data_IF_162617718091
#
_entry.id   IF_162617718091
#
_cell.length_a   1.000
_cell.length_b   1.000
_cell.length_c   1.000
_cell.angle_alpha   90.00
_cell.angle_beta   90.00
_cell.angle_gamma   90.00
#
_symmetry.space_group_name_H-M   'P 1'
#
loop_
_entity.id
_entity.type
_entity.pdbx_description
1 polymer ?
#
# COMPACT_ATOMS: atom_id res chain seq x y z
N UNK A 1 53.30 -38.34 4.06
CA UNK A 1 52.75 -37.63 4.87
C UNK A 1 51.30 -36.64 3.77
N UNK A 2 50.12 -37.01 3.70
CA UNK A 2 49.37 -37.00 3.37
C UNK A 2 49.07 -35.40 3.55
N UNK A 3 49.26 -34.33 2.64
CA UNK A 3 48.51 -32.96 2.67
C UNK A 3 46.92 -33.30 2.83
N UNK A 4 46.41 -33.33 4.07
CA UNK A 4 44.81 -32.84 4.54
C UNK A 4 44.59 -31.61 4.09
N UNK A 5 44.58 -31.44 2.56
CA UNK A 5 43.63 -30.29 2.54
C UNK A 5 42.62 -29.89 2.88
N UNK A 6 42.51 -28.96 3.93
CA UNK A 6 41.46 -28.24 4.53
C UNK A 6 40.23 -27.85 3.26
N UNK A 7 39.66 -28.76 3.14
CA UNK A 7 38.50 -28.41 2.36
C UNK A 7 37.79 -27.41 2.86
N UNK A 8 37.50 -26.26 1.56
CA UNK A 8 37.13 -25.15 1.82
C UNK A 8 36.59 -25.09 0.54
N UNK A 9 34.88 -24.41 1.33
CA UNK A 9 34.10 -23.98 0.29
C UNK A 9 33.60 -22.31 0.58
N UNK A 10 33.24 -21.71 -0.59
CA UNK A 10 32.09 -20.47 0.07
C UNK A 10 30.91 -20.61 0.64
N UNK A 11 30.80 -19.69 1.46
CA UNK A 11 29.24 -19.42 1.68
C UNK A 11 28.15 -18.72 0.98
N UNK A 12 27.53 -19.09 0.77
CA UNK A 12 26.58 -18.60 -0.50
C UNK A 12 26.02 -16.93 0.38
N UNK A 13 26.03 -16.97 1.49
CA UNK A 13 25.62 -16.06 2.22
C UNK A 13 26.36 -14.61 2.33
N UNK A 14 27.59 -14.85 2.17
CA UNK A 14 28.94 -13.37 2.15
C UNK A 14 29.99 -13.85 1.37
N UNK A 15 29.89 -14.89 0.38
CA UNK A 15 31.02 -15.00 -0.68
C UNK A 15 32.06 -15.60 0.15
N UNK A 16 32.49 -15.95 0.92
CA UNK A 16 33.33 -15.86 1.86
C UNK A 16 33.77 -17.13 2.11
N UNK A 17 35.21 -17.91 2.22
CA UNK A 17 35.40 -19.60 1.91
C UNK A 17 36.03 -19.30 2.92
N UNK A 18 35.42 -20.88 3.71
CA UNK A 18 35.30 -20.84 4.94
C UNK A 18 36.08 -22.92 4.93
N UNK A 19 35.98 -23.33 6.24
CA UNK A 19 36.56 -24.62 6.00
C UNK A 19 35.04 -25.29 5.86
N UNK A 20 34.85 -26.43 5.50
CA UNK A 20 33.79 -27.71 4.90
C UNK A 20 32.89 -27.74 6.49
N UNK A 21 33.88 -27.75 7.43
CA UNK A 21 33.41 -28.13 8.83
C UNK A 21 32.53 -27.17 9.13
N UNK A 22 32.73 -25.97 8.99
CA UNK A 22 32.24 -24.83 9.57
C UNK A 22 30.69 -24.42 9.07
N UNK A 23 30.20 -25.06 7.20
CA UNK A 23 29.06 -24.88 6.46
C UNK A 23 27.93 -25.73 7.47
N UNK A 24 27.35 -24.85 7.69
CA UNK A 24 25.99 -25.44 8.05
C UNK A 24 25.00 -25.19 6.58
N UNK A 25 24.00 -26.48 6.26
CA UNK A 25 23.19 -26.33 5.37
C UNK A 25 21.63 -25.63 5.63
N UNK A 26 20.95 -24.54 5.21
CA UNK A 26 19.76 -24.43 5.70
C UNK A 26 18.85 -24.73 4.36
N UNK A 27 17.69 -25.05 4.34
CA UNK A 27 16.59 -24.98 3.61
C UNK A 27 15.78 -24.34 3.57
N UNK A 28 15.63 -23.26 2.31
CA UNK A 28 14.65 -22.39 2.42
C UNK A 28 12.74 -22.49 2.06
N UNK A 29 11.84 -21.79 2.26
CA UNK A 29 10.76 -22.29 2.35
C UNK A 29 10.29 -22.85 0.39
N UNK A 30 10.98 -22.13 -0.02
CA UNK A 30 11.18 -22.49 -1.46
C UNK A 30 11.74 -23.66 -1.98
N UNK A 31 12.01 -24.83 -0.72
CA UNK A 31 12.67 -25.53 -0.76
C UNK A 31 14.36 -25.85 -1.51
N UNK A 32 15.15 -24.63 -2.18
CA UNK A 32 16.64 -24.34 -1.96
C UNK A 32 16.70 -24.59 -1.22
N UNK A 33 18.52 -25.08 -1.20
CA UNK A 33 19.36 -25.46 0.24
C UNK A 33 20.43 -24.66 -0.07
N UNK A 34 20.79 -23.99 1.18
CA UNK A 34 21.95 -22.39 0.95
C UNK A 34 23.31 -23.30 1.73
N UNK A 35 24.39 -22.95 1.69
CA UNK A 35 25.25 -23.27 2.83
C UNK A 35 26.20 -22.06 2.84
N UNK A 36 26.03 -22.15 4.05
CA UNK A 36 26.33 -20.90 5.39
C UNK A 36 27.24 -21.41 6.08
N UNK A 37 28.12 -20.32 6.36
CA UNK A 37 29.07 -20.05 7.86
C UNK A 37 28.28 -19.75 8.86
N UNK A 38 29.27 -19.95 10.06
CA UNK A 38 28.43 -19.69 10.96
C UNK A 38 27.95 -18.16 11.58
N UNK A 39 28.40 -17.62 11.08
CA UNK A 39 28.05 -16.10 11.04
C UNK A 39 26.54 -15.73 10.08
N UNK A 40 26.65 -16.71 9.05
CA UNK A 40 25.24 -16.68 8.24
C UNK A 40 24.21 -17.43 8.48
N UNK A 41 24.62 -18.46 8.89
CA UNK A 41 23.34 -19.33 9.34
C UNK A 41 22.23 -19.22 10.36
N UNK A 42 22.44 -17.59 11.32
CA UNK A 42 21.38 -17.61 12.01
C UNK A 42 20.51 -16.38 10.94
N UNK A 43 21.20 -15.67 10.12
CA UNK A 43 20.42 -15.07 9.14
C UNK A 43 19.64 -15.66 7.70
N UNK A 44 20.36 -16.40 7.54
CA UNK A 44 19.72 -17.85 6.72
C UNK A 44 18.63 -18.52 7.46
N UNK A 45 18.50 -18.65 7.88
CA UNK A 45 17.28 -19.52 9.30
C UNK A 45 16.17 -18.37 9.63
N UNK A 46 16.62 -17.32 9.86
CA UNK A 46 15.48 -15.98 10.34
C UNK A 46 14.84 -15.85 8.59
N UNK A 47 15.49 -15.52 7.58
CA UNK A 47 15.00 -15.29 6.02
C UNK A 47 14.23 -16.27 5.53
N UNK A 48 14.86 -18.04 6.30
CA UNK A 48 13.53 -18.52 6.38
C UNK A 48 12.18 -18.53 6.95
N UNK A 49 12.43 -18.15 7.76
CA UNK A 49 11.03 -18.18 8.63
C UNK A 49 10.50 -17.06 8.06
N UNK A 50 10.89 -16.14 7.19
CA UNK A 50 10.25 -15.00 6.97
C UNK A 50 9.68 -14.94 6.00
N UNK A 51 9.94 -15.87 5.15
CA UNK A 51 9.87 -16.43 4.17
C UNK A 51 8.08 -16.99 3.62
N UNK A 52 8.01 -17.87 5.08
CA UNK A 52 6.80 -18.71 5.83
C UNK A 52 5.71 -17.71 6.00
N UNK A 53 6.07 -16.52 6.75
CA UNK A 53 5.52 -15.28 7.24
C UNK A 53 4.52 -14.69 5.90
N UNK A 54 5.54 -15.19 4.57
CA UNK A 54 5.17 -14.00 2.98
C UNK A 54 4.09 -15.14 2.51
N UNK A 55 4.58 -16.39 2.20
CA UNK A 55 3.38 -17.35 1.97
C UNK A 55 1.63 -16.97 2.69
N UNK A 56 1.99 -16.79 3.78
CA UNK A 56 0.84 -15.84 4.35
C UNK A 56 -0.45 -15.08 4.16
N UNK A 57 0.41 -14.00 2.65
CA UNK A 57 0.08 -13.79 1.97
C UNK A 57 -1.41 -13.81 1.24
N UNK A 58 -2.72 -12.72 1.32
CA UNK A 58 -3.97 -13.47 1.04
C UNK A 58 -4.08 -12.30 -0.42
N UNK A 59 -4.08 -12.96 -1.55
CA UNK A 59 -4.17 -12.62 -2.79
C UNK A 59 -5.89 -13.19 -3.10
N UNK A 60 -6.13 -12.25 -4.20
CA UNK A 60 -7.47 -12.38 -4.92
C UNK A 60 -7.44 -13.42 -5.81
N UNK A 61 -8.22 -14.55 -5.81
CA UNK A 61 -8.86 -15.48 -6.97
C UNK A 61 -9.57 -14.61 -8.15
N UNK A 62 -8.97 -14.24 -9.24
CA UNK A 62 -9.37 -13.84 -10.34
C UNK A 62 -10.92 -14.43 -10.74
N UNK A 63 -11.17 -15.78 -10.72
CA UNK A 63 -12.41 -16.84 -10.76
C UNK A 63 -13.35 -16.56 -9.69
N UNK A 64 -13.24 -16.31 -8.65
CA UNK A 64 -13.98 -16.82 -7.36
C UNK A 64 -14.16 -15.39 -6.78
N UNK A 65 -13.37 -13.99 -6.64
CA UNK A 65 -12.92 -13.02 -6.34
C UNK A 65 -12.24 -13.46 -4.30
N UNK A 66 -12.42 -14.40 -3.89
CA UNK A 66 -12.16 -14.73 -2.50
C UNK A 66 -10.67 -15.22 -2.17
N UNK A 67 -10.23 -14.11 -1.27
CA UNK A 67 -8.77 -14.39 -0.99
C UNK A 67 -8.18 -15.40 -0.21
N UNK A 68 -7.54 -16.16 -1.30
CA UNK A 68 -6.73 -17.23 -1.09
C UNK A 68 -5.59 -16.90 -0.88
N UNK A 69 -4.71 -17.76 -0.27
CA UNK A 69 -3.31 -17.70 0.18
C UNK A 69 -2.24 -17.53 -1.20
N UNK A 70 -1.66 -16.41 -1.26
CA UNK A 70 -0.36 -16.89 -2.82
C UNK A 70 0.62 -18.21 -3.33
N UNK A 71 0.48 -18.90 -1.97
CA UNK A 71 0.78 -20.17 -2.58
C UNK A 71 0.19 -21.22 -3.29
N UNK A 72 -1.11 -20.92 -2.65
CA UNK A 72 -2.17 -21.41 -3.85
C UNK A 72 -2.66 -21.41 -4.97
N UNK A 73 -2.31 -20.33 -5.45
CA UNK A 73 -2.59 -19.43 -6.24
C UNK A 73 -1.98 -20.18 -7.19
N UNK A 74 -2.71 -20.60 -8.69
CA UNK A 74 -2.03 -21.21 -9.89
C UNK A 74 -2.33 -20.26 -10.97
N UNK A 75 -1.37 -19.76 -12.28
CA UNK A 75 -1.80 -19.24 -12.84
C UNK A 75 -1.79 -19.76 -13.84
N UNK A 76 -3.16 -19.55 -14.80
CA UNK A 76 -3.66 -20.05 -16.16
C UNK A 76 -3.60 -19.50 -17.24
N UNK A 77 -3.31 -19.73 -18.06
CA UNK A 77 -3.24 -18.93 -19.50
C UNK A 77 -4.53 -19.82 -20.81
N UNK A 78 -5.36 -18.24 -20.39
CA UNK A 78 -6.65 -18.88 -21.42
C UNK A 78 -5.76 -18.44 -23.01
N UNK A 79 -7.35 -19.08 -23.97
CA UNK A 79 -6.88 -19.15 -25.22
C UNK A 79 -6.35 -17.87 -25.48
N UNK A 80 -7.15 -16.53 -25.23
CA UNK A 80 -6.70 -15.33 -25.49
C UNK A 80 -5.45 -14.69 -25.16
N UNK A 81 -4.37 -15.43 -24.63
CA UNK A 81 -3.51 -15.12 -23.66
C UNK A 81 -3.50 -14.33 -22.52
N UNK A 82 -4.40 -14.26 -21.33
CA UNK A 82 -4.71 -13.63 -20.67
C UNK A 82 -4.23 -14.66 -19.53
N UNK A 83 -3.71 -14.64 -18.24
CA UNK A 83 -3.08 -15.06 -17.73
C UNK A 83 -3.75 -14.54 -16.51
N UNK A 84 -4.40 -15.66 -15.55
CA UNK A 84 -5.18 -15.39 -14.51
C UNK A 84 -5.08 -16.43 -13.06
N UNK A 85 -4.69 -15.54 -12.28
CA UNK A 85 -4.06 -16.31 -10.57
C UNK A 85 -5.31 -17.11 -10.35
N UNK A 86 -6.05 -18.17 -10.02
CA UNK A 86 -7.04 -18.59 -9.90
C UNK A 86 -6.50 -19.95 -8.73
N UNK A 87 -7.25 -19.61 -8.13
CA UNK A 87 -7.54 -20.93 -7.02
C UNK A 87 -7.57 -22.07 -7.37
N UNK A 88 -7.26 -23.65 -6.38
CA UNK A 88 -7.09 -24.82 -6.94
C UNK A 88 -8.72 -25.14 -7.81
N UNK A 89 -9.60 -24.98 -6.80
CA UNK A 89 -10.89 -25.06 -7.40
C UNK A 89 -11.52 -23.96 -8.98
N UNK A 90 -11.04 -23.20 -8.89
CA UNK A 90 -11.31 -22.37 -10.49
C UNK A 90 -10.78 -22.93 -11.46
N UNK A 91 -9.41 -23.39 -10.93
CA UNK A 91 -8.46 -24.10 -12.43
C UNK A 91 -8.93 -25.45 -12.98
N UNK A 92 -9.69 -26.40 -11.58
CA UNK A 92 -10.23 -27.44 -11.80
C UNK A 92 -10.90 -27.13 -12.85
N UNK A 93 -12.23 -25.98 -12.77
CA UNK A 93 -12.95 -25.53 -13.68
C UNK A 93 -12.80 -25.10 -14.45
N UNK A 94 -11.65 -24.30 -15.19
CA UNK A 94 -11.02 -23.41 -16.25
C UNK A 94 -11.43 -24.63 -17.40
N UNK A 95 -12.39 -24.25 -18.84
CA UNK A 95 -12.40 -24.96 -19.66
C UNK A 95 -10.76 -24.86 -20.37
N UNK A 96 -10.05 -26.10 -20.46
CA UNK A 96 -8.61 -26.08 -20.81
C UNK A 96 -8.13 -27.47 -20.33
N UNK A 97 -8.12 -27.79 -18.86
CA UNK A 97 -7.50 -28.91 -18.41
C UNK A 97 -8.22 -30.72 -18.31
N UNK A 98 -8.05 -30.69 -19.65
CA UNK A 98 -8.54 -32.27 -19.60
C UNK A 98 -9.55 -32.81 -20.55
N UNK A 99 -9.78 -33.54 -21.54
CA UNK A 99 -10.81 -33.56 -22.06
C UNK A 99 -11.48 -34.56 -22.45
N UNK A 100 -12.55 -34.61 -23.31
CA UNK A 100 -13.49 -36.10 -23.65
C UNK A 100 -14.29 -36.74 -21.97
N UNK A 101 -15.75 -36.50 -22.24
CA UNK A 101 -16.79 -36.86 -23.09
C UNK A 101 -17.59 -36.89 -22.37
N UNK A 102 -19.05 -36.33 -23.16
CA UNK A 102 -20.45 -36.77 -23.04
C UNK A 102 -21.03 -35.75 -22.04
N UNK A 103 -22.46 -35.02 -21.69
CA UNK A 103 -23.33 -35.78 -23.20
C UNK A 103 -25.03 -34.57 -23.01
N UNK A 104 -25.62 -34.18 -24.22
CA UNK A 104 -26.55 -33.72 -23.87
C UNK A 104 -27.43 -33.75 -22.75
N UNK A 105 -28.17 -32.69 -22.41
CA UNK A 105 -29.27 -32.49 -22.09
C UNK A 105 -29.89 -31.22 -22.74
N UNK A 106 -30.44 -30.97 -24.17
CA UNK A 106 -31.62 -29.66 -24.46
C UNK A 106 -33.01 -29.98 -23.21
N UNK A 107 -33.24 -28.58 -23.35
CA UNK A 107 -34.61 -28.04 -23.21
C UNK A 107 -34.72 -26.22 -23.01
N UNK A 108 -35.48 -26.52 -24.84
CA UNK A 108 -36.22 -25.54 -24.58
C UNK A 108 -36.96 -23.84 -23.52
N UNK A 109 -36.63 -23.13 -24.35
CA UNK A 109 -37.01 -22.10 -23.28
C UNK A 109 -39.29 -21.80 -23.94
N UNK A 110 -39.62 -20.53 -22.87
CA UNK A 110 -40.66 -19.96 -23.75
C UNK A 110 -41.17 -18.67 -22.95
N UNK A 111 -41.26 -17.51 -23.66
CA UNK A 111 -42.23 -16.33 -23.31
C UNK A 111 -43.02 -15.35 -22.06
N UNK A 112 -42.46 -14.27 -22.13
CA UNK A 112 -43.86 -12.85 -21.71
C UNK A 112 -44.01 -12.58 -20.42
N UNK A 113 -43.75 -11.38 -20.28
CA UNK A 113 -44.92 -10.13 -20.24
C UNK A 113 -43.89 -9.12 -19.05
N UNK A 114 -43.84 -7.81 -19.91
CA UNK A 114 -44.81 -6.64 -19.55
C UNK A 114 -45.05 -6.58 -18.15
N UNK A 115 -45.14 -5.49 -17.39
CA UNK A 115 -44.94 -4.19 -18.02
C UNK A 115 -44.74 -3.15 -16.28
N UNK A 116 -44.10 -2.60 -16.34
CA UNK A 116 -43.59 -0.85 -17.09
C UNK A 116 -42.55 -0.08 -16.05
N UNK A 117 -41.89 0.80 -16.66
CA UNK A 117 -42.07 2.18 -16.89
C UNK A 117 -42.44 3.21 -16.23
N UNK A 118 -41.68 4.37 -16.04
CA UNK A 118 -41.86 5.45 -15.38
C UNK A 118 -40.95 6.47 -15.47
N UNK A 119 -41.19 7.61 -15.92
CA UNK A 119 -39.78 8.15 -16.49
C UNK A 119 -39.83 9.68 -15.91
N UNK A 120 -39.04 10.41 -16.18
CA UNK A 120 -39.17 12.06 -16.08
C UNK A 120 -38.47 12.87 -14.90
N UNK A 121 -37.60 13.40 -14.75
CA UNK A 121 -37.42 14.82 -15.69
C UNK A 121 -35.74 15.54 -15.72
N UNK A 122 -35.76 15.96 -17.08
CA UNK A 122 -34.65 16.91 -17.22
C UNK A 122 -35.35 18.53 -17.05
N UNK A 123 -34.11 18.74 -15.95
CA UNK A 123 -34.50 20.55 -16.45
C UNK A 123 -33.31 21.20 -16.79
N UNK A 124 -32.95 21.55 -17.65
CA UNK A 124 -31.85 22.27 -18.30
C UNK A 124 -31.89 23.86 -17.65
N UNK A 125 -30.46 23.82 -17.34
CA UNK A 125 -30.23 25.62 -17.40
C UNK A 125 -29.02 25.79 -17.88
N UNK A 126 -29.47 26.32 -19.13
CA UNK A 126 -28.65 27.51 -19.87
C UNK A 126 -28.18 28.88 -19.30
N UNK A 127 -26.95 29.04 -19.34
CA UNK A 127 -26.55 30.64 -19.10
C UNK A 127 -25.17 30.75 -18.40
N UNK A 128 -24.16 31.44 -18.73
CA UNK A 128 -23.88 32.68 -19.80
C UNK A 128 -22.34 32.34 -19.52
N UNK A 129 -21.53 32.47 -20.58
CA UNK A 129 -20.89 34.15 -21.03
C UNK A 129 -20.01 35.02 -20.27
N UNK A 130 -18.58 34.33 -19.66
CA UNK A 130 -17.55 34.65 -18.91
C UNK A 130 -16.42 34.88 -19.56
N UNK A 131 -15.72 35.22 -20.38
CA UNK A 131 -14.43 35.78 -20.51
C UNK A 131 -13.85 36.47 -19.39
N UNK A 132 -13.21 36.34 -18.46
CA UNK A 132 -11.88 37.05 -17.76
C UNK A 132 -10.85 35.92 -17.24
N UNK A 133 -9.77 36.41 -17.73
CA UNK A 133 -8.27 35.94 -16.62
C UNK A 133 -7.95 34.23 -16.92
N UNK A 134 -7.38 34.13 -17.73
CA UNK A 134 -6.27 32.31 -17.63
C UNK A 134 -6.05 32.73 -15.42
N UNK A 135 -6.45 32.22 -14.51
CA UNK A 135 -5.59 31.47 -13.46
C UNK A 135 -3.97 30.57 -13.78
N UNK A 136 -3.03 31.31 -13.63
CA UNK A 136 -1.88 30.52 -14.28
C UNK A 136 -2.25 29.18 -13.74
N UNK A 137 -1.57 28.19 -14.21
CA UNK A 137 -2.41 27.02 -14.00
C UNK A 137 -1.51 26.18 -13.07
N UNK A 138 -2.62 25.86 -12.20
CA UNK A 138 -2.86 25.16 -10.62
C UNK A 138 -2.23 23.75 -10.77
N UNK A 139 -2.43 23.06 -12.18
CA UNK A 139 -2.12 21.93 -12.52
C UNK A 139 -1.05 21.32 -12.33
N UNK A 140 0.70 22.42 -12.11
CA UNK A 140 1.84 22.11 -11.75
C UNK A 140 1.99 22.02 -10.46
N UNK A 141 1.36 22.86 -9.22
CA UNK A 141 1.25 22.60 -7.49
C UNK A 141 0.45 21.80 -7.62
N UNK A 142 0.22 20.60 -8.15
CA UNK A 142 -0.17 19.20 -7.34
C UNK A 142 0.80 17.94 -7.73
N UNK A 143 1.80 18.31 -8.73
CA UNK A 143 2.71 17.19 -8.94
C UNK A 143 3.58 16.48 -7.74
N UNK A 144 3.34 15.71 -7.67
CA UNK A 144 4.27 14.34 -6.77
C UNK A 144 5.60 14.89 -7.08
N UNK A 145 6.75 14.93 -6.17
CA UNK A 145 8.17 15.09 -5.96
C UNK A 145 8.55 13.83 -6.91
N UNK A 146 8.37 12.47 -6.70
CA UNK A 146 9.26 11.06 -7.16
C UNK A 146 8.30 10.87 -8.04
N UNK A 147 7.33 10.78 -8.60
CA UNK A 147 6.31 9.93 -9.95
C UNK A 147 6.14 11.11 -10.71
N UNK A 148 6.13 12.46 -10.57
CA UNK A 148 5.51 13.22 -11.40
C UNK A 148 4.05 13.60 -11.13
N UNK A 149 3.23 12.36 -11.16
CA UNK A 149 1.55 11.84 -11.06
C UNK A 149 0.97 13.28 -10.77
N UNK A 150 0.21 14.07 -11.25
CA UNK A 150 -1.09 15.22 -10.45
C UNK A 150 -1.73 14.51 -8.95
N UNK A 151 -1.17 14.79 -8.13
CA UNK A 151 -1.97 14.85 -6.72
C UNK A 151 -3.89 15.54 -6.80
N UNK A 152 -4.74 14.90 -6.84
CA UNK A 152 -6.15 15.44 -6.71
C UNK A 152 -6.12 15.79 -4.92
N UNK A 153 -5.06 15.43 -4.17
CA UNK A 153 -5.11 16.34 -2.75
C UNK A 153 -3.87 16.39 -1.79
N UNK A 154 -3.95 17.01 -1.24
CA UNK A 154 -2.78 17.93 -0.44
C UNK A 154 -1.56 16.94 -0.33
N UNK A 155 -0.80 17.37 -0.65
CA UNK A 155 0.50 15.93 -1.15
C UNK A 155 1.37 16.67 0.65
N UNK A 156 1.83 15.06 0.94
CA UNK A 156 2.25 15.00 1.99
C UNK A 156 3.70 15.86 2.18
N UNK A 157 3.81 16.43 2.54
CA UNK A 157 5.55 16.84 3.12
C UNK A 157 6.26 16.05 3.83
N UNK A 158 7.30 15.14 3.21
CA UNK A 158 7.89 14.42 4.05
C UNK A 158 9.38 14.90 4.27
N UNK A 159 9.65 14.56 5.73
CA UNK A 159 11.70 14.72 5.26
C UNK A 159 12.37 13.51 5.63
N UNK A 160 13.07 13.19 4.09
CA UNK A 160 13.60 11.65 4.59
C UNK A 160 15.17 11.65 5.08
N UNK A 161 15.53 10.70 5.18
CA UNK A 161 16.59 10.58 6.19
C UNK A 161 18.19 11.57 4.95
N UNK A 162 17.95 11.89 4.03
CA UNK A 162 18.63 12.45 3.60
C UNK A 162 18.60 13.83 4.47
N UNK A 163 17.85 14.52 4.88
CA UNK A 163 17.29 15.91 5.59
C UNK A 163 16.55 16.27 4.22
N UNK A 164 16.10 16.18 3.37
CA UNK A 164 15.39 16.51 1.98
C UNK A 164 14.21 16.54 2.74
N UNK A 165 13.20 17.86 2.38
CA UNK A 165 11.97 17.66 2.25
C UNK A 165 11.12 18.14 0.97
N UNK A 166 10.37 16.55 1.12
CA UNK A 166 9.84 16.57 -0.26
C UNK A 166 8.32 16.18 -0.75
N UNK A 167 7.62 16.59 -0.92
CA UNK A 167 6.45 16.36 -1.24
C UNK A 167 5.50 15.20 -2.46
N UNK A 168 5.14 13.65 -1.44
CA UNK A 168 4.88 13.00 -2.14
C UNK A 168 3.29 12.93 -2.23
N UNK A 169 2.62 11.89 -3.24
CA UNK A 169 1.18 11.55 -3.48
C UNK A 169 1.33 10.67 -1.88
N UNK A 170 -0.29 10.02 -1.80
CA UNK A 170 -0.28 8.82 -0.74
C UNK A 170 0.88 7.80 -1.23
N UNK A 171 0.89 6.84 -2.05
CA UNK A 171 0.92 5.81 -2.24
C UNK A 171 2.89 6.09 -2.43
N UNK A 172 3.42 6.95 -3.45
CA UNK A 172 4.64 7.54 -2.72
C UNK A 172 5.32 7.81 -1.45
N UNK A 173 4.24 8.17 -0.46
CA UNK A 173 4.86 7.86 0.77
C UNK A 173 4.90 6.78 1.70
N UNK A 174 3.49 6.39 1.24
CA UNK A 174 3.82 4.81 1.86
C UNK A 174 5.12 4.20 1.51
N UNK A 175 5.30 4.17 0.29
CA UNK A 175 6.19 3.05 -0.56
C UNK A 175 7.79 3.43 0.25
N UNK A 176 7.63 5.06 0.63
CA UNK A 176 8.88 5.58 1.34
C UNK A 176 8.86 4.72 2.68
N UNK A 177 7.84 4.73 3.40
CA UNK A 177 7.53 4.87 5.01
C UNK A 177 8.23 3.16 5.00
N UNK A 178 7.43 2.44 3.93
CA UNK A 178 7.78 1.11 4.01
C UNK A 178 9.40 0.48 3.78
N UNK A 179 10.07 1.62 2.77
CA UNK A 179 11.36 1.74 2.53
C UNK A 179 12.53 1.98 3.68
N UNK A 180 11.22 2.45 4.58
CA UNK A 180 12.39 3.03 5.56
C UNK A 180 13.00 4.40 5.43
N UNK A 181 12.82 5.49 4.34
CA UNK A 181 13.23 6.60 3.80
C UNK A 181 12.41 7.73 4.40
N UNK A 182 11.27 7.74 5.26
CA UNK A 182 11.08 8.58 5.93
C UNK A 182 11.67 8.60 7.59
N UNK A 183 11.81 9.75 7.84
CA UNK A 183 12.01 10.00 9.43
C UNK A 183 11.26 11.44 9.63
N UNK A 184 10.15 12.21 9.13
CA UNK A 184 9.25 12.66 9.73
C UNK A 184 8.13 12.59 8.53
N UNK A 185 7.19 13.32 8.89
CA UNK A 185 6.03 13.51 8.30
C UNK A 185 4.99 14.60 9.04
N UNK A 186 5.13 15.79 8.24
CA UNK A 186 4.50 16.89 8.43
C UNK A 186 2.66 16.77 8.14
N UNK A 187 2.05 17.58 9.20
CA UNK A 187 1.03 17.36 9.42
C UNK A 187 0.17 17.57 7.99
N UNK A 188 -0.96 17.28 7.28
CA UNK A 188 -1.44 17.97 6.23
C UNK A 188 -2.31 18.91 7.08
N UNK A 189 -2.81 20.25 6.14
CA UNK A 189 -3.67 21.44 6.89
C UNK A 189 -5.24 20.95 6.93
N UNK A 190 -5.32 19.50 6.21
CA UNK A 190 -7.39 19.23 6.71
C UNK A 190 -6.66 18.69 7.74
N UNK A 191 -5.97 17.49 7.84
CA UNK A 191 -5.56 16.78 9.10
C UNK A 191 -5.72 17.60 10.42
N UNK A 192 -4.89 19.10 10.31
CA UNK A 192 -5.01 19.91 11.38
C UNK A 192 -6.02 20.73 11.86
N UNK A 193 -6.88 20.53 10.63
CA UNK A 193 -8.36 21.24 10.73
C UNK A 193 -9.22 20.53 11.73
N UNK A 194 -9.12 19.15 11.35
CA UNK A 194 -9.60 17.94 12.41
C UNK A 194 -9.33 17.99 13.78
N UNK A 195 -8.54 18.13 13.89
CA UNK A 195 -8.06 18.36 15.02
C UNK A 195 -7.70 19.28 15.93
N UNK A 196 -8.31 20.13 15.13
CA UNK A 196 -8.52 21.47 16.16
C UNK A 196 -10.04 21.53 16.00
N UNK A 197 -11.15 20.89 14.96
CA UNK A 197 -12.28 20.96 15.67
C UNK A 197 -12.91 22.15 14.61
N UNK A 198 -12.26 22.56 13.35
CA UNK A 198 -12.64 23.90 12.84
C UNK A 198 -12.68 23.60 11.46
N UNK A 199 -13.45 24.38 10.63
CA UNK A 199 -13.83 24.56 9.04
C UNK A 199 -12.96 24.69 8.20
N UNK A 200 -13.25 24.08 6.85
CA UNK A 200 -11.83 24.46 5.66
C UNK A 200 -11.49 26.08 5.54
N UNK A 201 -12.84 27.26 5.67
CA UNK A 201 -12.72 28.72 6.08
C UNK A 201 -12.63 29.45 7.24
N UNK A 202 -12.37 28.70 8.01
CA UNK A 202 -11.92 28.80 9.64
C UNK A 202 -11.31 30.29 9.39
N UNK A 203 -11.08 31.37 10.10
CA UNK A 203 -10.05 32.78 10.34
C UNK A 203 -9.14 32.34 11.67
N UNK A 204 -8.44 32.97 11.23
CA UNK A 204 -7.12 33.25 12.67
C UNK A 204 -7.82 33.42 13.78
N UNK A 205 -8.94 34.23 14.21
CA UNK A 205 -9.22 34.02 15.18
C UNK A 205 -10.15 32.84 16.16
N UNK A 206 -10.61 32.01 14.62
CA UNK A 206 -11.77 30.63 14.99
C UNK A 206 -10.64 29.76 15.49
N UNK A 207 -9.17 29.92 14.63
CA UNK A 207 -8.37 29.05 14.56
C UNK A 207 -7.56 29.01 16.01
N UNK A 208 -7.20 30.36 16.77
CA UNK A 208 -6.74 30.67 17.99
C UNK A 208 -7.61 29.92 19.09
N UNK A 209 -8.86 30.37 18.97
CA UNK A 209 -10.07 29.98 19.89
C UNK A 209 -10.57 28.29 20.17
N UNK A 210 -9.86 27.59 19.34
CA UNK A 210 -10.63 26.10 18.94
C UNK A 210 -8.85 25.60 19.38
N UNK A 211 -8.05 25.95 19.24
CA UNK A 211 -6.43 25.93 19.61
C UNK A 211 -7.07 26.07 21.19
N UNK A 212 -6.84 27.14 21.82
CA UNK A 212 -6.85 27.17 23.77
C UNK A 212 -7.97 26.49 23.89
N UNK A 213 -9.29 25.80 23.35
CA UNK A 213 -10.26 25.19 24.09
C UNK A 213 -9.37 23.70 23.75
N UNK A 214 -9.00 23.44 22.95
CA UNK A 214 -8.66 21.82 22.42
C UNK A 214 -6.87 21.82 23.49
N UNK A 215 -6.28 22.79 23.41
CA UNK A 215 -5.78 22.55 24.76
C UNK A 215 -5.57 22.92 26.49
N UNK A 216 -7.04 23.17 26.77
CA UNK A 216 -7.69 22.92 27.69
C UNK A 216 -8.18 21.47 28.12
N UNK A 217 -8.40 20.61 26.73
CA UNK A 217 -9.30 19.78 27.01
C UNK A 217 -7.71 18.50 27.05
N UNK A 218 -6.82 19.08 26.09
CA UNK A 218 -5.52 17.65 26.30
C UNK A 218 -4.69 18.13 27.19
N UNK A 219 -4.30 18.91 28.24
CA UNK A 219 -2.89 19.18 29.26
C UNK A 219 -3.49 18.53 30.01
N UNK A 220 -2.10 17.50 30.07
CA UNK A 220 -1.75 16.53 30.47
C UNK A 220 -2.09 16.73 32.68
N UNK A 221 -2.31 18.02 33.12
CA UNK A 221 -2.82 18.02 34.01
C UNK A 221 -4.37 17.63 34.71
N UNK A 222 -5.01 17.08 33.35
CA UNK A 222 -6.40 17.22 33.27
C UNK A 222 -6.13 15.27 33.15
N UNK A 223 -7.13 14.15 33.42
CA UNK A 223 -7.24 13.19 33.80
C UNK A 223 -7.81 12.75 32.67
N UNK A 224 -8.25 13.67 31.75
CA UNK A 224 -8.24 12.90 30.08
C UNK A 224 -7.26 14.20 29.16
N UNK A 225 -6.28 14.20 29.50
CA UNK A 225 -5.14 14.85 28.62
C UNK A 225 -3.93 14.23 28.74
N UNK A 226 -2.84 14.36 27.93
CA UNK A 226 -1.62 13.57 27.40
C UNK A 226 -0.91 14.29 26.78
N UNK A 227 0.74 14.07 27.18
CA UNK A 227 1.36 15.22 26.19
C UNK A 227 1.60 15.29 25.15
N UNK A 228 0.99 13.46 24.48
CA UNK A 228 1.09 13.54 23.19
C UNK A 228 -0.31 14.15 22.40
N UNK A 229 -1.27 14.29 23.34
CA UNK A 229 -2.86 14.86 22.77
C UNK A 229 -2.12 16.45 22.70
N UNK A 230 -1.82 16.87 23.58
CA UNK A 230 -1.22 18.77 23.82
C UNK A 230 -0.35 18.56 22.47
N UNK A 231 0.53 18.10 22.52
CA UNK A 231 1.62 18.01 21.13
C UNK A 231 0.89 18.01 19.95
N UNK A 232 -0.06 17.13 19.50
CA UNK A 232 -0.66 16.79 18.18
C UNK A 232 -1.62 18.19 17.93
N UNK A 233 -2.61 18.67 19.18
CA UNK A 233 -3.45 20.05 19.05
C UNK A 233 -2.14 20.94 18.93
N UNK A 234 -0.58 21.29 19.41
CA UNK A 234 0.37 22.15 18.72
C UNK A 234 1.05 22.14 17.47
N UNK A 235 1.26 21.07 17.04
CA UNK A 235 1.25 20.95 15.73
C UNK A 235 0.22 21.05 14.63
N UNK A 236 -1.08 20.39 14.89
CA UNK A 236 -2.12 21.24 13.98
C UNK A 236 -2.22 22.83 14.14
N UNK A 237 -1.86 23.60 15.35
CA UNK A 237 -1.86 25.19 15.26
C UNK A 237 -1.30 25.68 14.48
N UNK A 238 0.66 25.07 14.89
CA UNK A 238 1.67 25.73 14.17
C UNK A 238 1.63 25.40 12.32
N UNK A 239 0.95 24.58 12.16
CA UNK A 239 0.70 24.38 10.64
C UNK A 239 -0.14 24.91 9.61
N UNK A 240 -1.42 25.03 10.51
CA UNK A 240 -2.18 26.05 9.77
C UNK A 240 -1.86 28.07 10.17
N UNK A 241 -0.69 27.48 11.00
CA UNK A 241 -0.48 29.32 10.96
C UNK A 241 0.88 30.02 10.20
N UNK A 242 1.41 28.23 9.60
CA UNK A 242 2.80 28.65 8.59
C UNK A 242 2.51 28.65 7.54
N UNK A 243 1.25 28.89 6.61
CA UNK A 243 0.88 28.89 5.42
C UNK A 243 -0.25 30.57 4.73
N UNK A 244 0.21 31.49 5.99
CA UNK A 244 -0.59 32.77 5.84
C UNK A 244 0.73 33.53 6.19
#
# INVERSE_FOLDING_TARGET
MAVVGERRAGCDGCGRTVGLEDLTTVTMPDGEQVVCCPECEPHARAAARKGDSLDQRRDTCDGCTEPCLTAELEDIVLDDGTVLSCCPSCVAEAPGHGGSDAADADATGADAARTAGSETAAESGERDGGETGSPETDGDRNRCSQCREPVAAERFRVTTIDERTERLCPDCKADAEEKGIITDVAMRKQRAREVLGVDAEASDEAIREAFHSQVKRAHPDRQSGSQSAFKLVTEAYERLRADD
#
